data_IF_521598125740
#
_entry.id   IF_521598125740
#
_cell.length_a   1.000
_cell.length_b   1.000
_cell.length_c   1.000
_cell.angle_alpha   90.00
_cell.angle_beta   90.00
_cell.angle_gamma   90.00
#
_symmetry.space_group_name_H-M   'P 1'
#
loop_
_entity.id
_entity.type
_entity.pdbx_description
1 polymer ?
#
# COMPACT_ATOMS: atom_id res chain seq x y z
N UNK A 1 26.60 -25.94 5.51
CA UNK A 1 25.29 -26.46 6.40
C UNK A 1 24.48 -24.82 6.72
N UNK A 2 23.66 -24.51 6.51
CA UNK A 2 23.02 -24.20 7.04
C UNK A 2 22.78 -23.81 8.78
N UNK A 3 23.45 -23.52 10.03
CA UNK A 3 23.45 -23.32 11.51
C UNK A 3 21.19 -23.36 11.66
N UNK A 4 21.42 -24.48 12.31
CA UNK A 4 20.21 -24.60 12.85
C UNK A 4 20.03 -23.56 14.22
N UNK A 5 18.83 -22.91 14.36
CA UNK A 5 18.98 -21.60 15.47
C UNK A 5 18.18 -22.23 16.52
N UNK A 6 17.39 -23.60 16.40
CA UNK A 6 17.22 -24.78 17.55
C UNK A 6 17.97 -24.75 18.70
N UNK A 7 19.34 -24.59 18.40
CA UNK A 7 20.23 -24.77 19.58
C UNK A 7 20.45 -23.76 20.75
N UNK A 8 19.89 -22.78 20.07
CA UNK A 8 20.38 -21.05 20.53
C UNK A 8 19.50 -20.63 21.72
N UNK A 9 19.75 -20.34 22.88
CA UNK A 9 19.24 -20.21 24.17
C UNK A 9 18.46 -19.22 23.85
N UNK A 10 18.44 -18.16 23.27
CA UNK A 10 17.73 -16.73 22.50
C UNK A 10 16.34 -17.35 21.79
N UNK A 11 16.52 -18.77 21.35
CA UNK A 11 15.51 -18.93 20.30
C UNK A 11 14.31 -19.97 21.21
N UNK A 12 13.18 -19.47 20.69
CA UNK A 12 12.02 -19.81 21.50
C UNK A 12 10.99 -20.06 20.58
N UNK A 13 11.01 -20.81 19.59
CA UNK A 13 9.60 -20.77 18.26
C UNK A 13 8.25 -20.54 18.98
N UNK A 14 7.39 -19.42 18.80
CA UNK A 14 5.67 -19.75 19.35
C UNK A 14 4.97 -19.44 17.69
N UNK A 15 4.74 -20.53 17.34
CA UNK A 15 3.59 -20.87 16.55
C UNK A 15 1.94 -20.52 16.88
N UNK A 16 1.93 -19.26 16.24
CA UNK A 16 0.02 -19.36 16.03
C UNK A 16 -0.70 -19.94 14.86
N UNK A 17 -1.33 -20.35 14.94
CA UNK A 17 -2.32 -21.46 13.68
C UNK A 17 -3.31 -20.15 13.09
N UNK A 18 -3.53 -19.18 13.53
CA UNK A 18 -4.82 -17.80 13.14
C UNK A 18 -4.33 -16.90 13.83
N UNK A 19 -5.34 -15.65 13.37
CA UNK A 19 -5.07 -14.31 13.53
C UNK A 19 -4.88 -14.04 14.89
N UNK A 20 -6.19 -14.45 15.20
CA UNK A 20 -7.08 -13.88 16.66
C UNK A 20 -5.52 -14.54 17.91
N UNK A 21 -5.49 -15.96 17.73
CA UNK A 21 -4.64 -16.17 18.56
C UNK A 21 -3.00 -15.18 18.41
N UNK A 22 -2.14 -14.76 17.26
CA UNK A 22 -1.61 -13.89 17.28
C UNK A 22 -1.53 -12.54 18.08
N UNK A 23 -3.29 -12.12 17.54
CA UNK A 23 -3.49 -10.73 18.18
C UNK A 23 -3.66 -10.81 20.06
N UNK A 24 -3.98 -12.10 20.34
CA UNK A 24 -4.45 -12.22 21.60
C UNK A 24 -2.73 -12.45 22.64
N UNK A 25 -1.77 -13.06 21.80
CA UNK A 25 -0.56 -13.12 22.56
C UNK A 25 0.47 -11.73 22.44
N UNK A 26 -0.30 -10.64 21.50
CA UNK A 26 0.06 -9.21 21.49
C UNK A 26 1.05 -9.26 19.88
N UNK A 27 1.34 -10.85 19.25
CA UNK A 27 2.29 -10.53 18.23
C UNK A 27 1.74 -9.85 16.91
N UNK A 28 0.35 -9.75 16.56
CA UNK A 28 -0.14 -9.14 15.45
C UNK A 28 -1.08 -7.89 16.03
N UNK A 29 -0.93 -7.07 15.94
CA UNK A 29 -1.38 -5.92 15.92
C UNK A 29 -2.51 -4.99 15.31
N UNK A 30 -2.14 -5.55 13.72
CA UNK A 30 -2.24 -4.29 12.50
C UNK A 30 -3.56 -4.69 12.40
N UNK A 31 -4.41 -3.79 11.87
CA UNK A 31 -4.23 -2.28 11.75
C UNK A 31 -4.87 -1.82 12.83
N UNK A 32 -3.77 -0.73 13.72
CA UNK A 32 -4.32 -0.18 15.01
C UNK A 32 -4.70 1.26 14.88
N UNK A 33 -3.61 2.26 13.65
CA UNK A 33 -3.40 3.42 13.37
C UNK A 33 -4.74 3.72 12.89
N UNK A 34 -4.94 5.02 12.23
CA UNK A 34 -6.21 5.52 11.31
C UNK A 34 -4.82 5.04 10.11
N UNK A 35 -3.90 5.54 9.84
CA UNK A 35 -2.79 5.28 8.62
C UNK A 35 -3.07 3.71 8.17
N UNK A 36 -2.64 2.99 9.07
CA UNK A 36 -2.79 1.23 8.95
C UNK A 36 -4.02 0.83 8.66
N UNK A 37 -5.70 1.81 8.93
CA UNK A 37 -6.28 1.40 8.55
C UNK A 37 -6.86 2.08 6.97
N UNK A 38 -6.51 3.09 6.82
CA UNK A 38 -6.04 3.18 5.74
C UNK A 38 -5.54 2.72 4.71
N UNK A 39 -4.12 2.17 4.95
CA UNK A 39 -3.62 1.36 3.89
C UNK A 39 -4.42 0.11 3.84
N UNK A 40 -4.56 -0.59 4.63
CA UNK A 40 -5.68 -2.57 4.65
C UNK A 40 -6.80 -1.59 3.77
N UNK A 41 -7.81 -0.91 3.91
CA UNK A 41 -8.93 -0.59 2.93
C UNK A 41 -8.64 -0.25 1.58
N UNK A 42 -7.54 0.59 1.01
CA UNK A 42 -7.07 0.79 0.22
C UNK A 42 -6.75 -0.30 -0.56
N UNK A 43 -5.96 -0.87 0.00
CA UNK A 43 -5.27 -2.57 -0.44
C UNK A 43 -6.61 -2.94 -0.78
N UNK A 44 -7.85 -3.29 -0.12
CA UNK A 44 -8.59 -4.17 0.27
C UNK A 44 -9.86 -3.78 -1.36
N UNK A 45 -9.78 -2.09 -1.04
CA UNK A 45 -10.95 -1.97 -2.12
C UNK A 45 -10.09 -2.07 -3.78
N UNK A 46 -8.71 -2.33 -3.99
CA UNK A 46 -8.25 -2.06 -5.40
C UNK A 46 -8.21 -3.80 -5.57
N UNK A 47 -7.78 -4.24 -4.52
CA UNK A 47 -7.86 -5.82 -4.73
C UNK A 47 -9.04 -6.63 -5.38
N UNK A 48 -10.06 -5.95 -4.59
CA UNK A 48 -11.24 -6.51 -4.46
C UNK A 48 -12.13 -5.96 -6.01
N UNK A 49 -11.62 -4.90 -6.52
CA UNK A 49 -12.03 -4.26 -7.99
C UNK A 49 -10.74 -5.20 -9.08
N UNK A 50 -9.95 -6.13 -8.48
CA UNK A 50 -9.35 -7.25 -9.47
C UNK A 50 -8.18 -6.90 -9.36
N UNK A 51 -7.40 -5.80 -9.08
CA UNK A 51 -6.56 -5.28 -9.30
C UNK A 51 -4.99 -6.00 -8.64
N UNK A 52 -3.75 -6.54 -9.24
CA UNK A 52 -2.82 -7.01 -8.16
C UNK A 52 -2.10 -6.16 -7.92
N UNK A 53 -1.68 -6.03 -6.98
CA UNK A 53 -0.84 -5.36 -5.77
C UNK A 53 0.67 -5.56 -5.57
N UNK A 54 1.65 -4.67 -5.91
CA UNK A 54 3.19 -4.50 -5.31
C UNK A 54 3.46 -3.58 -4.31
N UNK A 55 4.64 -3.88 -4.01
CA UNK A 55 5.05 -2.52 -3.47
C UNK A 55 5.62 -1.45 -4.11
N UNK A 56 4.79 -0.11 -3.61
CA UNK A 56 5.46 1.09 -4.54
C UNK A 56 6.30 1.95 -4.43
N UNK A 57 7.24 1.44 -2.86
CA UNK A 57 8.44 2.62 -2.72
C UNK A 57 9.18 2.95 -3.30
N UNK A 58 9.73 1.65 -4.40
CA UNK A 58 10.62 2.19 -5.68
C UNK A 58 9.85 3.23 -6.72
N UNK A 59 8.71 3.43 -6.79
CA UNK A 59 7.89 4.12 -7.39
C UNK A 59 7.03 5.84 -6.51
N UNK A 60 7.60 5.94 -5.64
CA UNK A 60 6.97 6.70 -4.74
C UNK A 60 5.67 6.74 -4.53
N UNK A 61 4.95 5.74 -4.48
CA UNK A 61 3.79 5.29 -3.35
C UNK A 61 3.25 3.99 -2.83
N UNK A 62 2.79 3.62 -2.22
CA UNK A 62 2.56 2.72 -0.95
C UNK A 62 2.21 1.42 -2.29
N UNK A 63 1.79 1.30 -2.83
CA UNK A 63 0.96 0.64 -3.97
C UNK A 63 1.67 0.30 -5.60
N UNK A 64 2.38 -0.59 -6.13
CA UNK A 64 1.96 -0.61 -7.44
C UNK A 64 0.73 -1.29 -7.85
N UNK A 65 -0.28 -0.80 -8.52
CA UNK A 65 -1.55 -1.29 -8.98
C UNK A 65 -1.81 -2.12 -10.51
N UNK A 66 -1.00 -3.12 -10.50
CA UNK A 66 -1.63 -3.44 -11.74
C UNK A 66 -3.06 -4.08 -12.66
N UNK A 67 -3.55 -3.95 -13.93
CA UNK A 67 -4.68 -4.26 -14.41
C UNK A 67 -4.27 -5.85 -14.53
N UNK A 68 -3.61 -6.57 -13.90
CA UNK A 68 -3.83 -7.74 -14.15
C UNK A 68 -2.31 -8.78 -13.76
N UNK A 69 -2.01 -10.15 -13.87
CA UNK A 69 -0.86 -10.49 -13.50
C UNK A 69 0.35 -9.65 -13.66
N UNK A 70 1.12 -9.43 -12.47
CA UNK A 70 2.29 -8.87 -12.69
C UNK A 70 3.35 -9.51 -13.75
N UNK A 71 3.14 -10.76 -13.87
CA UNK A 71 4.51 -11.42 -14.66
C UNK A 71 4.18 -11.01 -15.90
N UNK A 72 3.24 -10.51 -16.41
CA UNK A 72 2.57 -10.19 -17.85
C UNK A 72 2.42 -8.95 -18.19
N UNK A 73 1.94 -8.12 -16.85
CA UNK A 73 1.31 -6.76 -16.96
C UNK A 73 2.62 -5.94 -16.44
N UNK A 74 2.91 -4.58 -16.56
CA UNK A 74 3.60 -3.64 -15.93
C UNK A 74 2.23 -2.62 -14.96
N UNK A 75 2.52 -2.09 -13.82
CA UNK A 75 1.93 -1.08 -13.02
C UNK A 75 1.45 -0.26 -14.13
N UNK A 76 -0.08 -0.14 -14.03
CA UNK A 76 -0.26 1.29 -14.56
C UNK A 76 -0.15 2.74 -13.87
N UNK A 77 -0.59 2.37 -12.41
CA UNK A 77 -0.47 3.33 -11.36
C UNK A 77 0.58 2.94 -10.48
N UNK A 78 1.06 4.09 -9.92
CA UNK A 78 1.77 4.26 -8.51
C UNK A 78 0.68 4.71 -7.71
N UNK A 79 0.49 4.04 -6.67
CA UNK A 79 -0.50 5.12 -5.65
C UNK A 79 -0.33 4.91 -4.33
N UNK A 80 -0.46 6.23 -3.60
CA UNK A 80 -0.42 6.70 -2.68
C UNK A 80 -2.04 6.82 -1.49
N UNK A 81 -1.60 6.03 -0.37
CA UNK A 81 -2.63 6.27 0.36
C UNK A 81 -2.63 7.45 1.27
N UNK A 82 -4.28 8.29 1.11
CA UNK A 82 -4.42 9.46 1.63
C UNK A 82 -5.42 8.87 2.65
N UNK A 83 -4.32 9.18 4.65
CA UNK A 83 -5.09 8.58 5.67
C UNK A 83 -6.89 9.16 5.80
N UNK A 84 -7.11 10.52 5.26
CA UNK A 84 -8.65 11.08 6.12
C UNK A 84 -8.45 11.82 4.94
N UNK A 85 -9.94 12.64 4.51
CA UNK A 85 -10.30 13.65 4.10
C UNK A 85 -9.68 14.93 4.25
N UNK A 86 -9.50 14.98 5.38
CA UNK A 86 -8.98 15.98 5.86
C UNK A 86 -7.57 16.18 5.87
N UNK A 87 -6.62 15.03 5.23
CA UNK A 87 -5.43 15.12 5.65
C UNK A 87 -5.29 16.06 4.24
N UNK A 88 -4.03 17.29 4.48
CA UNK A 88 -3.50 18.24 3.83
C UNK A 88 -2.54 17.54 3.13
N UNK A 89 -2.43 18.01 1.48
CA UNK A 89 -1.60 17.52 0.28
C UNK A 89 -0.81 18.97 0.16
N UNK A 90 0.56 18.66 0.13
CA UNK A 90 1.09 19.81 0.00
C UNK A 90 1.53 19.96 -1.99
N UNK A 91 1.57 21.41 -2.34
CA UNK A 91 1.89 21.28 -3.77
C UNK A 91 3.13 20.61 -4.01
N UNK A 92 4.09 20.86 -3.64
CA UNK A 92 5.63 19.77 -3.78
C UNK A 92 4.81 18.37 -3.90
N UNK A 93 4.03 17.70 -3.25
CA UNK A 93 4.29 16.16 -3.29
C UNK A 93 3.09 15.45 -4.61
N UNK A 94 1.95 16.85 -4.80
CA UNK A 94 1.67 16.57 -6.15
C UNK A 94 2.92 16.84 -7.21
N UNK A 95 3.22 17.59 -7.05
CA UNK A 95 4.61 17.96 -8.25
C UNK A 95 5.23 16.87 -8.79
N UNK A 96 6.13 16.26 -7.34
CA UNK A 96 6.84 14.95 -6.64
C UNK A 96 6.24 13.87 -7.26
N UNK A 97 4.90 13.58 -7.13
CA UNK A 97 3.94 12.27 -7.93
C UNK A 97 4.15 13.07 -9.20
N UNK A 98 3.50 13.49 -9.85
CA UNK A 98 3.48 13.83 -11.03
C UNK A 98 5.03 13.70 -11.96
N UNK A 99 5.96 14.50 -11.33
CA UNK A 99 7.12 13.92 -12.28
C UNK A 99 7.92 12.73 -12.31
N UNK A 100 7.51 11.79 -10.94
CA UNK A 100 7.79 10.57 -11.15
C UNK A 100 7.12 9.42 -11.79
N UNK A 101 5.89 9.57 -11.25
CA UNK A 101 5.10 8.91 -12.71
C UNK A 101 4.99 9.14 -14.00
N UNK A 102 5.53 10.27 -14.50
CA UNK A 102 5.75 10.91 -15.55
C UNK A 102 7.29 10.07 -16.17
N UNK A 103 8.06 10.21 -15.14
CA UNK A 103 9.41 9.29 -15.12
C UNK A 103 9.77 7.61 -15.49
N UNK A 104 8.77 6.91 -14.72
CA UNK A 104 8.09 5.82 -15.13
C UNK A 104 7.11 5.27 -15.95
N UNK A 105 6.73 5.97 -16.49
CA UNK A 105 5.68 5.77 -17.58
C UNK A 105 4.20 5.02 -16.86
N UNK A 106 3.54 5.81 -15.79
CA UNK A 106 2.52 5.57 -14.79
C UNK A 106 1.62 6.76 -14.22
N UNK A 107 0.65 6.59 -14.37
CA UNK A 107 -0.33 7.61 -13.64
C UNK A 107 0.05 7.80 -12.08
N UNK A 108 0.23 8.53 -11.27
CA UNK A 108 0.21 8.26 -10.13
C UNK A 108 -1.27 8.56 -9.18
N UNK A 109 -1.61 7.93 -8.10
CA UNK A 109 -3.32 7.20 -8.33
C UNK A 109 -2.89 7.83 -6.48
N UNK A 110 -3.49 8.90 -6.06
CA UNK A 110 -4.36 9.41 -4.70
C UNK A 110 -5.49 8.44 -4.40
N UNK A 111 -5.41 7.74 -3.35
CA UNK A 111 -6.24 7.45 -2.74
C UNK A 111 -6.56 7.24 -1.09
N UNK A 112 -8.26 7.80 -1.22
CA UNK A 112 -8.16 8.42 0.18
C UNK A 112 -9.56 7.70 0.88
N UNK A 113 -9.01 7.65 2.58
CA UNK A 113 -9.82 6.47 2.82
C UNK A 113 -10.61 7.33 3.63
N UNK A 114 -12.01 7.26 3.44
CA UNK A 114 -13.37 7.62 4.31
C UNK A 114 -13.55 7.18 5.55
N UNK A 115 -13.35 7.19 6.68
CA UNK A 115 -13.28 6.56 8.43
C UNK A 115 -14.76 6.18 7.93
N UNK A 116 -15.71 7.70 7.91
CA UNK A 116 -17.17 7.78 8.08
C UNK A 116 -17.98 7.34 7.22
N UNK A 117 -17.81 7.34 5.63
CA UNK A 117 -18.45 6.61 4.94
C UNK A 117 -18.31 5.04 4.63
N UNK A 118 -17.18 4.77 5.26
CA UNK A 118 -16.55 3.62 4.49
C UNK A 118 -16.09 3.42 3.45
N UNK A 119 -15.61 4.29 2.45
CA UNK A 119 -15.53 4.30 1.03
C UNK A 119 -14.34 4.96 1.04
N UNK A 120 -13.39 4.40 -0.06
CA UNK A 120 -12.29 4.72 -0.72
C UNK A 120 -12.62 5.56 -2.04
N UNK A 121 -12.08 6.60 -2.07
CA UNK A 121 -11.59 7.58 -2.83
C UNK A 121 -10.67 7.65 -4.04
N UNK A 122 -10.47 7.75 -5.46
CA UNK A 122 -9.46 7.95 -6.32
C UNK A 122 -9.06 8.96 -6.99
N UNK A 123 -7.93 9.36 -7.38
CA UNK A 123 -7.78 10.58 -8.14
C UNK A 123 -6.43 9.97 -8.61
N UNK A 124 -6.57 10.63 -9.80
CA UNK A 124 -5.06 10.47 -11.15
C UNK A 124 -4.34 11.55 -10.95
N UNK A 125 -3.53 11.47 -10.66
CA UNK A 125 -2.53 12.80 -11.36
C UNK A 125 -1.42 12.41 -12.40
N UNK A 126 -1.35 13.59 -13.81
CA UNK A 126 -0.66 13.22 -14.84
C UNK A 126 -0.52 14.23 -15.41
N UNK A 127 0.80 13.99 -15.67
CA UNK A 127 1.21 15.53 -16.10
C UNK A 127 1.38 16.50 -17.77
N UNK A 128 0.26 17.02 -17.65
CA UNK A 128 -0.03 17.64 -18.64
C UNK A 128 1.31 18.06 -19.56
N UNK A 129 1.89 17.22 -20.44
CA UNK A 129 2.94 17.63 -21.41
C UNK A 129 2.20 18.49 -22.43
N UNK A 130 2.54 19.35 -22.95
CA UNK A 130 2.70 20.34 -24.41
C UNK A 130 3.14 18.81 -25.08
N UNK A 131 2.61 18.25 -26.05
CA UNK A 131 3.20 18.27 -27.43
C UNK A 131 4.63 18.79 -28.02
#
# INVERSE_FOLDING_TARGET
>A
IPATSLSQPWYEPKKYEDLESAKTAGLWSYPQTPEERASYQVFRDLWEKGHYLGSGIKFGGDYLVYPGDPLRYHSHFAASVIPSPTTTIRPMEIVAHGRLGTATKKAHLLCGWNEDKKEVSHFSIEWASFG
#
